data_IF_614918174488
#
_entry.id   IF_614918174488
#
_cell.length_a   1.000
_cell.length_b   1.000
_cell.length_c   1.000
_cell.angle_alpha   90.00
_cell.angle_beta   90.00
_cell.angle_gamma   90.00
#
_symmetry.space_group_name_H-M   'P 1'
#
loop_
_entity.id
_entity.type
_entity.pdbx_description
1 polymer ?
#
# COMPACT_ATOMS: atom_id res chain seq x y z
N UNK A 1 -25.40 12.51 -5.37
CA UNK A 1 -25.02 12.53 -4.47
C UNK A 1 -25.50 10.84 -3.43
N UNK A 2 -26.26 10.17 -3.31
CA UNK A 2 -26.38 8.75 -2.79
C UNK A 2 -26.47 7.90 -3.89
N UNK A 3 -26.67 8.11 -5.17
CA UNK A 3 -26.33 7.22 -6.15
C UNK A 3 -24.59 7.01 -6.44
N UNK A 4 -24.18 8.12 -6.28
CA UNK A 4 -23.04 8.46 -6.33
C UNK A 4 -21.82 7.73 -5.40
N UNK A 5 -22.08 7.65 -4.03
CA UNK A 5 -21.52 6.86 -3.27
C UNK A 5 -21.70 5.35 -3.20
N UNK A 6 -22.96 5.11 -3.17
CA UNK A 6 -23.44 3.90 -3.98
C UNK A 6 -22.75 2.99 -4.83
N UNK A 7 -22.85 3.87 -5.85
CA UNK A 7 -21.51 3.40 -6.79
C UNK A 7 -19.89 3.46 -6.52
N UNK A 8 -19.74 4.13 -5.72
CA UNK A 8 -18.17 4.71 -5.34
C UNK A 8 -17.78 2.98 -4.66
N UNK A 9 -18.81 2.74 -3.25
CA UNK A 9 -18.96 1.75 -2.34
C UNK A 9 -18.71 0.18 -3.04
N UNK A 10 -19.47 -0.21 -4.57
CA UNK A 10 -19.86 -1.18 -5.33
C UNK A 10 -18.52 -1.04 -5.35
N UNK A 11 -18.15 -0.31 -6.35
CA UNK A 11 -16.61 0.00 -6.96
C UNK A 11 -15.12 -0.70 -6.20
N UNK A 12 -15.22 -0.32 -5.02
CA UNK A 12 -14.51 -0.70 -3.96
C UNK A 12 -14.59 -2.14 -3.47
N UNK A 13 -15.68 -2.86 -3.62
CA UNK A 13 -15.34 -4.08 -3.12
C UNK A 13 -15.53 -5.00 -4.49
N UNK A 14 -15.79 -4.85 -5.99
CA UNK A 14 -15.24 -4.85 -7.27
C UNK A 14 -13.51 -5.65 -7.19
N UNK A 15 -13.01 -4.04 -7.09
CA UNK A 15 -11.23 -4.24 -6.56
C UNK A 15 -11.41 -4.77 -5.59
N UNK A 16 -11.89 -4.87 -4.51
CA UNK A 16 -11.21 -5.65 -3.42
C UNK A 16 -11.13 -7.43 -4.05
N UNK A 17 -12.26 -7.48 -4.49
CA UNK A 17 -12.23 -9.07 -4.84
C UNK A 17 -11.21 -9.01 -6.46
N UNK A 18 -10.96 -8.12 -7.51
CA UNK A 18 -10.39 -8.10 -8.49
C UNK A 18 -8.88 -8.65 -8.02
N UNK A 19 -8.19 -7.56 -6.93
CA UNK A 19 -7.08 -7.61 -6.65
C UNK A 19 -6.71 -8.99 -5.87
N UNK A 20 -7.52 -9.72 -4.67
CA UNK A 20 -7.68 -10.49 -4.18
C UNK A 20 -7.19 -11.83 -4.74
N UNK A 21 -8.41 -12.15 -6.77
CA UNK A 21 -8.24 -12.74 -7.52
C UNK A 21 -7.37 -13.33 -8.36
N UNK A 22 -6.65 -11.92 -8.87
CA UNK A 22 -5.69 -11.79 -9.65
C UNK A 22 -4.19 -11.80 -8.77
N UNK A 23 -3.64 -10.80 -8.31
CA UNK A 23 -2.87 -10.22 -7.67
C UNK A 23 -2.13 -11.19 -5.76
N UNK A 24 -3.01 -11.88 -5.40
CA UNK A 24 -2.99 -12.10 -4.02
C UNK A 24 -2.94 -11.38 -2.76
N UNK A 25 -3.76 -9.62 -3.14
CA UNK A 25 -3.29 -8.65 -2.58
C UNK A 25 -4.72 -8.16 -1.86
N UNK A 26 -4.32 -7.37 -0.69
CA UNK A 26 -5.87 -7.13 -0.19
C UNK A 26 -6.16 -5.54 -0.58
N UNK A 27 -7.51 -4.58 -0.42
CA UNK A 27 -7.11 -3.37 -0.65
C UNK A 27 -6.13 -2.73 0.31
N UNK A 28 -5.76 -3.24 1.61
CA UNK A 28 -5.05 -2.36 2.06
C UNK A 28 -3.76 -2.52 1.92
N UNK A 29 -3.76 -3.43 1.05
CA UNK A 29 -1.81 -4.15 0.61
C UNK A 29 -1.93 -2.89 -0.54
N UNK A 30 -2.99 -2.80 -1.64
CA UNK A 30 -3.21 -1.73 -3.05
C UNK A 30 -2.73 -0.73 -2.19
N UNK A 31 -3.86 0.07 -0.64
CA UNK A 31 -3.46 1.34 -0.57
C UNK A 31 -2.06 1.70 -0.04
N UNK A 32 -1.21 0.56 0.48
CA UNK A 32 -0.01 0.71 1.14
C UNK A 32 0.59 0.85 0.08
N UNK A 33 1.05 0.07 -1.15
CA UNK A 33 1.95 0.38 -2.24
C UNK A 33 1.55 0.85 -3.44
N UNK A 34 0.09 2.20 -3.41
CA UNK A 34 0.02 2.86 -3.89
C UNK A 34 0.65 4.48 -3.20
N UNK A 35 0.50 4.55 -1.88
CA UNK A 35 1.23 5.36 -0.86
C UNK A 35 2.96 5.36 -1.51
N UNK A 36 3.42 4.06 -1.32
CA UNK A 36 4.76 3.94 -1.80
C UNK A 36 5.04 4.41 -3.22
N UNK A 37 4.64 4.65 -4.28
CA UNK A 37 4.47 4.96 -5.46
C UNK A 37 4.36 6.92 -5.69
N UNK A 38 2.88 6.55 -5.26
CA UNK A 38 2.58 8.06 -4.99
C UNK A 38 3.37 9.20 -4.44
N UNK A 39 4.33 8.70 -3.50
CA UNK A 39 4.82 9.62 -2.52
C UNK A 39 6.56 9.23 -2.35
N UNK A 40 6.86 8.24 -3.79
CA UNK A 40 8.49 7.97 -3.93
C UNK A 40 9.48 9.22 -3.99
N UNK A 41 10.62 8.83 -2.74
CA UNK A 41 11.38 9.82 -2.26
C UNK A 41 12.61 8.85 -2.50
N UNK A 42 14.05 9.64 -2.97
CA UNK A 42 14.70 9.21 -3.37
C UNK A 42 15.43 8.75 -2.45
N UNK A 43 15.21 8.24 -1.13
CA UNK A 43 15.70 7.97 0.05
C UNK A 43 15.44 6.31 0.06
N UNK A 44 13.94 5.79 -0.30
CA UNK A 44 13.09 4.97 -0.59
C UNK A 44 12.56 4.97 1.22
N UNK A 45 12.62 5.62 1.78
CA UNK A 45 12.63 5.53 3.23
C UNK A 45 11.09 6.60 3.46
N UNK A 46 10.30 5.57 4.54
CA UNK A 46 8.71 6.00 5.02
C UNK A 46 8.34 6.11 6.62
N UNK A 47 8.33 6.83 7.44
CA UNK A 47 7.34 6.42 8.51
C UNK A 47 5.87 5.95 8.47
N UNK A 48 6.45 4.96 9.43
CA UNK A 48 5.24 3.92 9.24
C UNK A 48 3.41 5.01 10.10
N UNK A 49 4.10 6.71 10.80
CA UNK A 49 3.05 6.96 11.09
C UNK A 49 2.66 8.01 9.79
N UNK A 50 3.04 8.07 9.17
CA UNK A 50 2.90 8.72 7.92
C UNK A 50 1.75 8.22 7.25
N UNK A 51 2.52 6.49 6.91
CA UNK A 51 1.35 5.71 6.02
C UNK A 51 0.05 5.68 6.71
N UNK A 52 0.13 5.70 8.08
CA UNK A 52 -1.06 5.24 8.85
C UNK A 52 -1.71 6.78 8.87
N UNK A 53 -1.52 7.85 8.92
CA UNK A 53 -2.11 9.35 8.98
C UNK A 53 -2.85 9.40 7.44
N UNK A 54 -2.01 8.79 6.56
CA UNK A 54 -2.36 9.67 5.36
C UNK A 54 -3.95 8.91 4.36
N UNK A 55 -3.65 7.05 5.24
CA UNK A 55 -4.54 6.34 4.64
C UNK A 55 -5.42 6.60 5.50
N UNK A 56 -5.74 6.85 6.47
CA UNK A 56 -6.53 7.30 7.33
C UNK A 56 -7.80 5.78 7.69
N UNK A 57 -7.37 4.98 8.05
CA UNK A 57 -7.63 3.79 8.25
C UNK A 57 -7.63 3.42 9.53
N UNK A 58 -7.73 2.00 10.47
CA UNK A 58 -7.35 1.95 11.31
C UNK A 58 -5.80 1.13 11.28
N UNK A 59 -4.93 1.75 12.32
CA UNK A 59 -3.95 1.48 12.39
C UNK A 59 -3.11 -0.11 12.43
N UNK A 60 -4.06 -0.87 12.92
CA UNK A 60 -3.75 -2.33 12.93
C UNK A 60 -3.64 -2.73 11.79
N UNK A 61 -4.94 -2.93 10.80
CA UNK A 61 -4.57 -2.81 9.52
C UNK A 61 -3.58 -2.38 8.63
N UNK A 62 -3.32 -1.08 8.86
CA UNK A 62 -2.13 -0.86 8.16
C UNK A 62 -0.64 -1.84 8.82
N UNK A 63 -0.40 -1.72 10.22
CA UNK A 63 0.65 -2.90 10.38
C UNK A 63 0.16 -3.85 9.87
N UNK A 64 -0.74 -4.84 9.95
CA UNK A 64 -0.99 -6.36 9.14
C UNK A 64 -0.42 -6.04 7.85
N UNK A 65 -0.83 -4.95 6.52
CA UNK A 65 -0.58 -4.92 5.70
C UNK A 65 0.87 -5.12 5.10
N UNK A 66 1.88 -4.16 6.05
CA UNK A 66 3.08 -3.82 5.96
C UNK A 66 3.67 -4.76 6.21
N UNK A 67 3.38 -5.47 7.31
CA UNK A 67 4.00 -7.08 7.86
C UNK A 67 3.62 -8.25 6.38
N UNK A 68 2.25 -8.25 5.98
CA UNK A 68 2.47 -8.98 4.80
C UNK A 68 2.84 -8.90 3.76
N UNK A 69 2.75 -7.27 2.99
CA UNK A 69 3.74 -6.81 2.17
C UNK A 69 5.60 -7.41 1.82
N UNK A 70 6.13 -7.06 3.34
CA UNK A 70 7.22 -7.21 3.50
C UNK A 70 7.61 -9.14 3.83
N UNK A 71 6.89 -9.51 3.94
CA UNK A 71 6.95 -11.17 3.75
C UNK A 71 6.68 -11.55 2.18
N UNK A 72 6.14 -10.82 1.59
CA UNK A 72 5.90 -10.99 0.00
C UNK A 72 7.09 -10.41 -0.82
N UNK A 73 8.07 -9.40 -0.21
CA UNK A 73 9.48 -8.99 -0.40
C UNK A 73 9.09 -7.86 -1.05
N UNK A 74 7.49 -7.10 -1.18
CA UNK A 74 7.75 -5.73 -1.25
C UNK A 74 8.56 -4.70 -1.28
N UNK A 75 8.50 -4.77 0.32
CA UNK A 75 9.09 -3.82 1.54
C UNK A 75 9.99 -4.52 2.42
N UNK A 76 11.35 -3.61 3.52
CA UNK A 76 11.62 -4.45 4.25
C UNK A 76 10.68 -2.93 5.14
N UNK A 77 11.21 -3.53 6.55
CA UNK A 77 10.93 -2.30 7.87
C UNK A 77 12.71 -2.57 8.74
N UNK A 78 12.10 -1.33 9.54
CA UNK A 78 13.26 -1.05 10.77
C UNK A 78 12.84 -0.29 11.81
N UNK A 79 13.43 -0.71 12.83
CA UNK A 79 13.44 1.13 14.10
C UNK A 79 14.03 1.66 13.28
N UNK A 80 13.24 2.94 13.59
CA UNK A 80 14.29 4.25 13.56
C UNK A 80 15.62 4.21 14.24
N UNK A 81 16.50 4.31 14.35
CA UNK A 81 18.05 4.25 15.02
C UNK A 81 17.84 5.67 15.85
N UNK A 82 17.16 6.52 16.01
CA UNK A 82 17.26 7.55 16.83
C UNK A 82 15.94 7.51 18.11
N UNK A 83 14.99 6.91 17.47
CA UNK A 83 13.29 6.50 17.93
C UNK A 83 13.41 5.18 17.89
N UNK A 84 13.43 4.32 18.83
CA UNK A 84 13.27 2.85 18.58
C UNK A 84 11.46 2.48 18.47
N UNK A 85 10.63 3.33 18.75
CA UNK A 85 9.56 3.79 18.88
C UNK A 85 8.83 4.05 17.36
N UNK A 86 9.88 4.45 17.09
CA UNK A 86 8.82 4.56 15.05
C UNK A 86 9.69 3.17 13.94
N UNK A 87 8.35 2.93 13.28
CA UNK A 87 9.13 2.55 12.34
C UNK A 87 8.95 2.74 11.34
N UNK A 88 10.15 2.77 10.01
CA UNK A 88 10.29 3.18 8.91
C UNK A 88 10.65 1.83 7.76
N UNK A 89 9.14 2.12 7.09
CA UNK A 89 9.63 1.31 5.76
C UNK A 89 10.77 1.60 4.87
N UNK A 90 11.44 0.58 4.58
CA UNK A 90 12.69 0.86 3.38
C UNK A 90 12.31 -0.16 1.95
N UNK A 91 12.41 0.45 0.64
CA UNK A 91 12.19 0.53 -0.15
C UNK A 91 13.26 0.60 -1.20
N UNK A 92 13.93 -0.73 -1.58
CA UNK A 92 15.13 -0.33 -2.74
C UNK A 92 14.42 -0.24 -4.23
N UNK A 93 14.75 0.35 -5.00
CA UNK A 93 15.10 0.91 -6.02
C UNK A 93 14.32 -0.47 -6.91
N UNK A 94 14.79 -1.56 -7.02
CA UNK A 94 14.39 -2.53 -7.71
C UNK A 94 12.93 -2.88 -7.47
N UNK A 95 12.35 -2.61 -5.70
CA UNK A 95 11.17 -2.69 -5.08
C UNK A 95 10.50 -1.67 -5.60
N UNK A 96 10.82 -0.55 -6.28
CA UNK A 96 9.94 0.69 -6.24
C UNK A 96 9.43 0.60 -7.98
N UNK A 97 10.80 -0.12 -8.74
CA UNK A 97 10.33 -0.59 -9.96
C UNK A 97 9.79 -1.67 -10.24
N UNK A 98 9.26 -2.64 -9.31
CA UNK A 98 8.16 -3.86 -9.28
C UNK A 98 7.18 -3.30 -8.79
N UNK A 99 7.09 -2.58 -7.63
CA UNK A 99 5.84 -2.02 -7.31
C UNK A 99 4.88 -1.46 -8.05
N UNK A 100 5.88 -0.44 -8.87
CA UNK A 100 5.51 0.58 -10.27
C UNK A 100 4.99 -0.48 -11.48
N UNK A 101 5.41 -1.41 -11.62
CA UNK A 101 4.97 -2.21 -12.59
C UNK A 101 3.72 -2.69 -12.23
N UNK A 102 3.33 -3.65 -11.04
CA UNK A 102 2.27 -4.34 -10.71
C UNK A 102 1.14 -3.45 -10.26
N UNK A 103 1.24 -1.86 -10.00
CA UNK A 103 0.10 -1.09 -10.04
C UNK A 103 -0.39 -0.53 -11.28
N UNK A 104 0.60 -0.23 -12.76
CA UNK A 104 0.57 -0.54 -13.61
C UNK A 104 -0.44 -1.10 -14.24
N UNK A 105 -0.25 -2.47 -13.91
CA UNK A 105 -0.75 -3.73 -14.32
C UNK A 105 -2.32 -3.75 -14.23
N UNK A 106 -2.61 -3.19 -12.63
CA UNK A 106 -4.05 -3.59 -11.82
C UNK A 106 -4.78 -2.11 -12.80
N UNK A 107 -4.07 -1.21 -13.10
CA UNK A 107 -4.84 0.16 -13.58
C UNK A 107 -5.24 -0.60 -14.52
N UNK A 108 -4.41 -1.30 -15.77
CA UNK A 108 -4.43 -1.18 -17.32
C UNK A 108 -6.07 -2.34 -17.20
N UNK A 109 -6.08 -3.03 -16.51
CA UNK A 109 -6.97 -3.66 -16.49
C UNK A 109 -8.41 -3.69 -15.84
N UNK A 110 -8.96 -2.54 -14.93
CA UNK A 110 -9.57 -1.78 -14.55
C UNK A 110 -10.30 -1.05 -15.57
N UNK A 111 -9.76 -0.92 -16.73
CA UNK A 111 -9.95 -0.04 -17.91
C UNK A 111 -11.04 -1.19 -19.19
#
# INVERSE_FOLDING_TARGET
MVKTLYSILHRSLDLTKYLKKYFCLTLDNYLVLAYLDVFKNDEGKYFMRDIISYIGIDQSRIVKSVKDLSKKGYLNKCRDPHDSRNVIIVVSVKQHNYIKNLLSEININET
#
